data_IF_848594950699
#
_entry.id   IF_848594950699
#
_cell.length_a   1.000
_cell.length_b   1.000
_cell.length_c   1.000
_cell.angle_alpha   90.00
_cell.angle_beta   90.00
_cell.angle_gamma   90.00
#
_symmetry.space_group_name_H-M   'P 1'
#
loop_
_entity.id
_entity.type
_entity.pdbx_description
1 polymer ?
#
# COMPACT_ATOMS: atom_id res chain seq x y z
N UNK A 1 22.22 32.72 -25.43
CA UNK A 1 22.92 31.63 -26.50
C UNK A 1 22.49 32.50 -28.03
N UNK A 2 21.39 32.58 -28.51
CA UNK A 2 21.02 33.23 -29.56
C UNK A 2 22.45 34.39 -30.44
N UNK A 3 22.88 35.19 -29.47
CA UNK A 3 23.65 36.35 -29.93
C UNK A 3 24.92 35.56 -30.25
N UNK A 4 25.16 34.69 -29.75
CA UNK A 4 26.52 33.89 -29.14
C UNK A 4 26.59 33.23 -31.01
N UNK A 5 25.55 32.23 -31.32
CA UNK A 5 25.15 31.62 -32.58
C UNK A 5 25.01 32.33 -33.83
N UNK A 6 24.52 33.49 -33.43
CA UNK A 6 24.71 33.84 -34.75
C UNK A 6 25.81 34.84 -35.18
N UNK A 7 26.91 35.27 -34.43
CA UNK A 7 28.12 35.54 -34.43
C UNK A 7 28.95 34.33 -34.55
N UNK A 8 28.76 33.29 -34.96
CA UNK A 8 29.71 32.08 -34.94
C UNK A 8 29.48 31.91 -36.38
N UNK A 9 27.53 31.68 -36.70
CA UNK A 9 27.51 31.43 -38.44
C UNK A 9 27.75 32.70 -39.21
N UNK A 10 28.24 33.57 -38.86
CA UNK A 10 28.80 34.48 -39.63
C UNK A 10 30.47 34.49 -39.76
N UNK A 11 30.86 34.19 -38.86
CA UNK A 11 32.56 34.28 -39.16
C UNK A 11 33.01 32.90 -39.47
N UNK A 12 31.42 32.13 -39.70
CA UNK A 12 31.31 30.58 -40.21
C UNK A 12 31.31 30.88 -41.79
N UNK A 13 30.28 31.72 -42.08
CA UNK A 13 30.05 31.95 -43.67
C UNK A 13 31.15 33.36 -44.13
N UNK A 14 31.99 33.71 -43.52
CA UNK A 14 32.95 34.31 -43.92
C UNK A 14 34.09 33.68 -44.50
N UNK A 15 34.33 32.86 -43.98
CA UNK A 15 35.01 31.64 -44.71
C UNK A 15 34.13 30.37 -45.82
N UNK A 16 33.15 29.95 -45.33
CA UNK A 16 32.53 29.18 -46.37
C UNK A 16 31.55 29.70 -47.40
N UNK A 17 30.74 31.01 -47.24
CA UNK A 17 30.42 31.66 -47.88
C UNK A 17 28.32 31.37 -47.10
N UNK A 18 27.77 31.83 -48.22
CA UNK A 18 26.42 31.71 -47.91
C UNK A 18 25.57 30.58 -47.65
N UNK A 19 26.46 29.85 -48.37
CA UNK A 19 25.82 28.12 -48.12
C UNK A 19 25.28 27.99 -46.28
N UNK A 20 26.07 28.75 -45.24
CA UNK A 20 26.02 28.26 -43.96
C UNK A 20 24.73 28.75 -43.63
N UNK A 21 24.07 30.06 -44.05
CA UNK A 21 22.69 30.14 -43.99
C UNK A 21 21.85 29.19 -44.61
N UNK A 22 21.87 28.81 -45.79
CA UNK A 22 20.77 27.88 -46.39
C UNK A 22 20.79 26.37 -45.47
N UNK A 23 21.99 25.99 -44.78
CA UNK A 23 22.15 25.08 -44.56
C UNK A 23 21.10 24.83 -43.44
N UNK A 24 20.08 23.88 -43.73
CA UNK A 24 18.74 23.57 -42.82
C UNK A 24 19.25 22.67 -41.62
N UNK A 25 18.41 23.08 -40.30
CA UNK A 25 19.30 22.48 -39.16
C UNK A 25 19.03 21.07 -39.25
N UNK A 26 19.08 20.15 -38.76
CA UNK A 26 18.53 18.84 -38.60
C UNK A 26 17.88 18.24 -38.12
N UNK A 27 16.70 18.62 -38.62
CA UNK A 27 15.30 18.45 -37.65
C UNK A 27 15.19 17.03 -37.95
N UNK A 28 15.37 16.22 -36.74
CA UNK A 28 14.59 14.91 -36.92
C UNK A 28 13.43 14.68 -36.82
N UNK A 29 13.25 13.96 -37.48
CA UNK A 29 11.52 13.54 -37.52
C UNK A 29 11.07 12.74 -36.77
N UNK A 30 12.06 11.77 -36.33
CA UNK A 30 11.57 10.93 -35.61
C UNK A 30 11.91 11.34 -33.96
N UNK A 31 11.04 11.03 -33.12
CA UNK A 31 11.14 11.38 -31.46
C UNK A 31 11.81 10.56 -31.11
N UNK A 32 13.15 11.00 -30.10
CA UNK A 32 14.26 10.77 -29.20
C UNK A 32 13.73 9.24 -28.07
N UNK A 33 14.02 7.80 -28.05
CA UNK A 33 13.86 6.50 -27.59
C UNK A 33 14.14 7.34 -26.52
N UNK A 34 15.30 7.52 -25.95
CA UNK A 34 15.20 8.33 -24.41
C UNK A 34 13.72 8.92 -23.86
N UNK A 35 13.42 9.91 -24.69
CA UNK A 35 12.45 10.67 -24.48
C UNK A 35 11.02 9.71 -24.39
N UNK A 36 11.15 8.90 -25.36
CA UNK A 36 9.80 7.78 -25.57
C UNK A 36 9.76 7.19 -24.09
N UNK A 37 11.27 6.37 -23.91
CA UNK A 37 11.35 5.51 -22.33
C UNK A 37 11.12 6.49 -20.85
N UNK A 38 11.24 7.75 -21.08
CA UNK A 38 11.45 8.58 -19.80
C UNK A 38 9.75 9.08 -19.89
N UNK A 39 9.33 8.97 -21.00
CA UNK A 39 7.44 9.33 -20.99
C UNK A 39 6.74 8.50 -20.24
N UNK A 40 7.18 7.05 -20.60
CA UNK A 40 6.47 5.47 -20.09
C UNK A 40 6.83 5.36 -19.21
N UNK A 41 8.05 5.63 -18.30
CA UNK A 41 8.71 5.48 -16.78
C UNK A 41 7.72 6.36 -15.86
N UNK A 42 7.32 8.01 -16.85
CA UNK A 42 7.10 8.22 -15.84
C UNK A 42 5.38 8.54 -15.52
N UNK A 43 4.55 7.66 -16.47
CA UNK A 43 3.12 7.18 -16.79
C UNK A 43 3.58 6.31 -16.06
N UNK A 44 4.04 5.05 -16.03
CA UNK A 44 4.15 3.80 -14.99
C UNK A 44 4.40 4.36 -13.41
N UNK A 45 4.92 5.38 -13.14
CA UNK A 45 5.11 5.85 -11.67
C UNK A 45 4.00 6.58 -11.28
N UNK A 46 3.47 7.26 -11.98
CA UNK A 46 2.27 8.16 -11.60
C UNK A 46 1.41 6.91 -11.72
N UNK A 47 1.10 5.87 -12.23
CA UNK A 47 0.14 4.91 -11.99
C UNK A 47 0.19 3.94 -10.46
N UNK A 48 1.39 3.85 -10.43
CA UNK A 48 1.82 2.99 -9.38
C UNK A 48 1.96 4.20 -7.96
N UNK A 49 2.32 5.22 -8.09
CA UNK A 49 1.50 6.03 -6.57
C UNK A 49 -0.07 6.26 -6.33
N UNK A 50 -0.82 6.09 -8.05
CA UNK A 50 -2.47 6.50 -7.77
C UNK A 50 -2.60 5.32 -6.98
N UNK A 51 -2.53 4.26 -7.49
CA UNK A 51 -2.80 2.91 -7.07
C UNK A 51 -2.87 2.79 -5.21
N UNK A 52 -1.13 2.87 -4.86
CA UNK A 52 -0.81 2.74 -3.99
C UNK A 52 -1.45 3.93 -2.66
N UNK A 53 -1.48 5.31 -2.96
CA UNK A 53 -2.99 6.10 -2.82
C UNK A 53 -4.19 5.55 -2.54
N UNK A 54 -4.47 4.89 -3.40
CA UNK A 54 -6.18 4.15 -3.06
C UNK A 54 -5.99 3.38 -2.35
N UNK A 55 -5.22 2.40 -2.18
CA UNK A 55 -4.72 1.25 -1.13
C UNK A 55 -4.80 2.24 0.26
N UNK A 56 -3.85 3.09 0.58
CA UNK A 56 -3.98 3.48 1.75
C UNK A 56 -5.47 4.59 2.28
N UNK A 57 -5.78 4.89 1.43
CA UNK A 57 -6.94 5.58 1.74
C UNK A 57 -8.15 4.28 2.11
N UNK A 58 -8.15 3.21 1.27
CA UNK A 58 -8.93 1.65 1.55
C UNK A 58 -8.73 1.22 3.10
N UNK A 59 -7.54 1.28 3.60
CA UNK A 59 -7.35 1.25 4.87
C UNK A 59 -7.37 2.23 5.62
N UNK A 60 -7.57 3.24 5.77
CA UNK A 60 -7.75 4.47 6.42
C UNK A 60 -9.41 4.16 6.98
N UNK A 61 -10.04 3.44 6.03
CA UNK A 61 -11.53 3.75 5.97
C UNK A 61 -11.96 2.89 6.61
N UNK A 62 -10.96 1.59 6.48
CA UNK A 62 -11.04 -0.22 7.07
C UNK A 62 -10.90 0.63 8.84
N UNK A 63 -9.98 1.20 9.13
CA UNK A 63 -9.69 1.09 10.41
C UNK A 63 -10.59 2.48 11.39
N UNK A 64 -11.41 3.18 10.19
CA UNK A 64 -11.95 3.87 10.68
C UNK A 64 -13.31 2.81 11.44
N UNK A 65 -13.57 2.20 10.71
CA UNK A 65 -14.92 0.88 10.78
C UNK A 65 -14.50 0.57 12.13
N UNK A 66 -13.59 -0.41 12.00
CA UNK A 66 -13.28 -1.03 13.12
C UNK A 66 -12.88 -0.73 14.54
N UNK A 67 -12.86 0.90 14.51
CA UNK A 67 -12.58 1.79 15.68
C UNK A 67 -14.37 2.08 16.13
N UNK A 68 -14.76 2.46 15.03
CA UNK A 68 -15.98 2.66 15.65
C UNK A 68 -16.98 1.32 16.26
N UNK A 69 -16.67 0.10 15.89
CA UNK A 69 -17.24 -0.92 16.33
C UNK A 69 -16.82 -1.42 17.45
N UNK A 70 -15.47 -1.04 17.52
CA UNK A 70 -14.84 -1.43 18.87
C UNK A 70 -15.29 -0.17 19.87
N UNK A 71 -15.50 1.19 19.91
CA UNK A 71 -15.79 1.89 20.84
C UNK A 71 -17.56 1.77 20.92
N UNK A 72 -18.38 1.27 20.25
CA UNK A 72 -19.69 0.78 20.24
C UNK A 72 -19.47 -0.30 21.50
N UNK A 73 -18.90 -1.68 20.70
CA UNK A 73 -18.95 -2.97 22.03
C UNK A 73 -18.54 -2.31 23.46
N UNK A 74 -17.30 -1.59 23.66
CA UNK A 74 -17.21 -0.94 25.04
C UNK A 74 -18.20 -0.32 25.63
N UNK A 75 -18.52 0.51 25.11
CA UNK A 75 -19.52 1.40 25.68
C UNK A 75 -20.77 0.31 25.81
N UNK A 76 -21.17 -0.57 25.07
CA UNK A 76 -22.65 -1.72 25.51
C UNK A 76 -22.27 -2.38 26.47
N UNK A 77 -20.98 -2.48 27.01
CA UNK A 77 -19.92 -3.42 28.00
C UNK A 77 -20.51 -2.93 29.45
N UNK A 78 -20.13 -1.42 29.23
CA UNK A 78 -20.38 -0.94 30.86
C UNK A 78 -21.79 -0.62 31.31
N UNK A 79 -22.68 -0.75 30.61
CA UNK A 79 -23.90 -0.17 31.43
C UNK A 79 -24.77 -1.54 31.71
N UNK A 80 -23.75 -2.89 31.52
CA UNK A 80 -24.43 -4.07 31.80
C UNK A 80 -23.58 -4.58 33.14
N UNK A 81 -23.01 -3.90 33.98
CA UNK A 81 -22.24 -4.34 35.70
C UNK A 81 -23.21 -4.25 36.56
N UNK A 82 -23.96 -3.08 36.53
CA UNK A 82 -24.34 -2.24 36.79
C UNK A 82 -25.50 -2.49 38.05
N UNK A 83 -26.36 -3.52 37.88
CA UNK A 83 -27.45 -3.77 38.52
C UNK A 83 -27.46 -5.16 39.02
N UNK A 84 -26.78 -5.13 40.19
CA UNK A 84 -27.05 -6.62 40.91
C UNK A 84 -26.69 -6.06 42.40
N UNK A 85 -26.71 -5.11 42.78
CA UNK A 85 -26.83 -4.99 44.44
C UNK A 85 -28.31 -3.42 44.72
N UNK A 86 -29.31 -3.88 44.23
CA UNK A 86 -30.49 -4.11 45.64
C UNK A 86 -31.57 -4.71 45.02
N UNK A 87 -31.74 -5.88 46.58
CA UNK A 87 -32.58 -6.83 46.82
C UNK A 87 -32.61 -6.38 48.37
N UNK A 88 -33.36 -5.01 48.54
CA UNK A 88 -33.83 -4.77 50.03
C UNK A 88 -35.33 -4.75 49.44
N UNK A 89 -36.61 -5.25 50.52
CA UNK A 89 -37.62 -5.34 50.11
C UNK A 89 -38.29 -4.95 50.81
N UNK A 90 -38.79 -3.90 50.10
CA UNK A 90 -40.26 -2.85 51.05
C UNK A 90 -41.26 -2.59 50.23
N UNK A 91 -42.64 -3.34 50.55
CA UNK A 91 -43.98 -2.21 50.13
C UNK A 91 -44.02 -0.76 49.95
N UNK A 92 -44.73 -0.39 49.08
CA UNK A 92 -46.26 0.08 49.20
C UNK A 92 -47.01 0.78 47.50
N UNK A 93 -47.68 -0.07 47.42
CA UNK A 93 -49.00 0.81 46.24
C UNK A 93 -49.09 1.81 45.62
N UNK A 94 -49.76 1.30 44.35
CA UNK A 94 -50.11 2.27 43.21
C UNK A 94 -51.26 3.18 43.80
N UNK A 95 -51.78 4.04 42.47
CA UNK A 95 -51.48 3.86 41.27
C UNK A 95 -51.72 5.49 40.79
N UNK A 96 -51.02 6.20 39.54
CA UNK A 96 -51.59 7.56 38.92
C UNK A 96 -51.40 7.72 37.42
N UNK A 97 -52.36 8.52 37.28
CA UNK A 97 -52.63 8.77 35.65
C UNK A 97 -51.54 10.05 35.36
N UNK A 98 -51.35 11.02 34.21
CA UNK A 98 -52.38 10.92 33.10
C UNK A 98 -50.89 9.80 31.67
N UNK A 99 -51.15 11.06 30.97
CA UNK A 99 -50.51 10.45 29.17
C UNK A 99 -49.64 11.58 28.97
N UNK A 100 -48.88 10.81 27.80
CA UNK A 100 -48.56 12.06 26.99
C UNK A 100 -47.56 11.01 25.74
N UNK A 101 -47.75 11.29 24.44
CA UNK A 101 -47.90 9.92 23.20
C UNK A 101 -46.12 10.36 22.55
N UNK A 102 -45.32 9.46 22.74
CA UNK A 102 -44.20 9.00 21.87
C UNK A 102 -43.84 8.13 21.42
N UNK A 103 -43.98 7.20 20.42
CA UNK A 103 -43.88 5.78 19.65
C UNK A 103 -42.79 5.49 19.46
N UNK A 104 -41.54 4.65 20.22
CA UNK A 104 -40.08 4.11 20.29
C UNK A 104 -40.37 3.25 20.32
N UNK A 105 -39.77 2.03 19.51
CA UNK A 105 -39.41 0.88 18.98
C UNK A 105 -39.93 -0.21 19.97
N UNK A 106 -40.81 -0.70 19.43
CA UNK A 106 -41.33 -1.82 20.50
C UNK A 106 -40.64 -3.21 19.80
N UNK A 107 -39.69 -3.61 20.65
CA UNK A 107 -39.86 -5.03 20.38
C UNK A 107 -38.94 -5.79 19.74
N UNK A 108 -37.63 -5.98 19.93
CA UNK A 108 -37.28 -7.76 18.70
C UNK A 108 -37.17 -8.77 19.68
N UNK A 109 -38.06 -9.52 18.77
CA UNK A 109 -38.08 -11.23 19.15
C UNK A 109 -38.02 -12.08 17.82
N UNK A 110 -37.47 -12.87 17.47
CA UNK A 110 -37.40 -14.42 17.30
C UNK A 110 -35.91 -14.50 16.99
N UNK A 111 -35.07 -15.66 17.84
CA UNK A 111 -34.41 -16.45 17.24
C UNK A 111 -34.70 -17.73 15.82
N UNK A 112 -33.48 -17.48 14.82
CA UNK A 112 -33.14 -18.97 14.15
C UNK A 112 -32.03 -18.75 13.67
N UNK A 113 -31.36 -20.35 14.16
CA UNK A 113 -30.22 -20.81 13.83
C UNK A 113 -30.18 -20.38 12.64
N UNK A 114 -28.85 -19.79 12.17
CA UNK A 114 -27.53 -19.91 10.51
C UNK A 114 -26.94 -20.96 11.10
N UNK A 115 -26.30 -22.30 10.52
CA UNK A 115 -25.10 -22.92 11.00
C UNK A 115 -24.05 -22.24 9.97
N UNK A 116 -22.83 -21.87 11.05
CA UNK A 116 -21.81 -20.81 10.88
C UNK A 116 -20.97 -21.92 9.61
N UNK A 117 -21.09 -22.33 8.40
CA UNK A 117 -20.12 -23.20 7.13
C UNK A 117 -19.16 -22.27 7.23
N UNK A 118 -18.32 -22.14 8.07
CA UNK A 118 -16.75 -21.45 8.42
C UNK A 118 -16.13 -21.64 6.98
N UNK A 119 -15.75 -20.78 6.41
CA UNK A 119 -15.49 -20.59 5.10
C UNK A 119 -13.81 -20.62 4.80
N UNK A 120 -13.28 -20.84 6.05
CA UNK A 120 -12.03 -20.60 5.98
C UNK A 120 -10.96 -22.15 6.47
N UNK A 121 -10.54 -22.53 5.28
CA UNK A 121 -10.06 -23.62 5.42
C UNK A 121 -8.56 -23.57 6.53
N UNK A 122 -8.44 -24.50 7.31
CA UNK A 122 -7.22 -25.15 8.11
C UNK A 122 -7.03 -23.52 8.89
N UNK A 123 -7.13 -23.50 9.83
CA UNK A 123 -6.53 -23.39 11.16
C UNK A 123 -5.15 -24.06 11.43
N UNK A 124 -4.26 -24.81 10.59
CA UNK A 124 -3.80 -25.82 10.78
C UNK A 124 -2.42 -24.67 9.98
N UNK A 125 -1.80 -23.93 10.71
CA UNK A 125 -0.77 -22.88 10.82
C UNK A 125 0.35 -24.03 10.72
N UNK A 126 1.55 -24.45 10.35
CA UNK A 126 2.53 -25.07 10.30
C UNK A 126 2.84 -24.44 11.76
N UNK A 127 3.65 -25.04 12.64
CA UNK A 127 3.80 -24.23 14.20
C UNK A 127 4.91 -24.09 14.00
N UNK A 128 5.51 -23.17 15.09
CA UNK A 128 6.82 -22.52 15.19
C UNK A 128 8.40 -22.81 14.91
N UNK A 129 7.99 -24.40 15.15
CA UNK A 129 8.73 -25.33 15.10
C UNK A 129 9.15 -26.00 14.07
N UNK A 130 7.85 -25.99 12.80
CA UNK A 130 8.71 -26.27 11.52
C UNK A 130 9.01 -24.90 11.08
N UNK A 131 9.00 -23.57 11.28
CA UNK A 131 9.11 -22.60 10.81
C UNK A 131 10.76 -22.29 11.07
N UNK A 132 10.78 -22.73 12.71
CA UNK A 132 12.28 -22.86 12.30
C UNK A 132 13.11 -23.86 12.23
N UNK A 133 12.79 -25.23 11.80
CA UNK A 133 13.29 -26.23 11.02
C UNK A 133 13.25 -25.69 9.71
N UNK A 134 12.55 -25.00 9.13
CA UNK A 134 13.13 -24.16 7.82
C UNK A 134 13.80 -23.28 8.06
N UNK A 135 13.65 -22.65 8.62
CA UNK A 135 15.41 -20.94 8.99
C UNK A 135 16.32 -21.87 8.59
N UNK A 136 16.78 -23.12 9.83
CA UNK A 136 17.70 -23.58 9.91
C UNK A 136 18.04 -24.48 8.91
N UNK A 137 17.26 -24.95 7.90
CA UNK A 137 17.70 -25.71 6.70
C UNK A 137 17.78 -24.36 5.44
N UNK A 138 18.18 -23.40 5.50
CA UNK A 138 18.38 -22.45 4.99
C UNK A 138 19.85 -22.54 4.98
N UNK A 139 20.90 -22.59 4.28
CA UNK A 139 22.01 -21.80 4.22
C UNK A 139 21.86 -20.37 4.42
N UNK A 140 23.04 -20.13 5.87
CA UNK A 140 23.08 -18.76 6.00
C UNK A 140 23.84 -18.08 4.87
N UNK A 141 23.23 -16.73 4.86
CA UNK A 141 23.76 -15.71 3.57
C UNK A 141 25.13 -15.73 3.77
N UNK A 142 26.07 -15.36 4.56
CA UNK A 142 27.66 -15.94 4.58
C UNK A 142 28.06 -16.90 4.06
N UNK A 143 27.76 -18.49 4.26
CA UNK A 143 28.14 -19.26 3.57
C UNK A 143 27.75 -19.53 1.94
N UNK A 144 26.76 -18.91 1.76
CA UNK A 144 26.69 -18.56 -0.14
C UNK A 144 27.94 -17.91 -0.35
N UNK A 145 28.23 -16.52 0.13
CA UNK A 145 29.14 -15.36 -0.17
C UNK A 145 30.61 -16.46 -0.02
N UNK A 146 30.67 -17.13 0.95
CA UNK A 146 32.22 -18.11 1.32
C UNK A 146 32.33 -19.20 0.10
N UNK A 147 31.14 -19.94 -0.44
CA UNK A 147 31.11 -20.61 -1.64
C UNK A 147 31.54 -20.26 -2.80
N UNK A 148 31.40 -18.68 -2.96
CA UNK A 148 31.74 -18.35 -4.40
C UNK A 148 33.24 -17.51 -4.30
N UNK A 149 34.06 -17.53 -3.24
CA UNK A 149 35.43 -17.59 -3.27
C UNK A 149 36.10 -18.08 -4.18
N UNK A 150 36.05 -19.24 -4.69
CA UNK A 150 37.35 -20.16 -5.38
C UNK A 150 37.31 -20.48 -6.73
N UNK A 151 37.28 -19.10 -7.25
CA UNK A 151 38.03 -19.50 -8.72
C UNK A 151 39.31 -18.48 -9.05
N UNK A 152 40.05 -19.21 -8.57
CA UNK A 152 41.97 -18.47 -8.12
C UNK A 152 42.50 -18.48 -9.67
N UNK A 153 42.21 -17.15 -10.42
CA UNK A 153 43.46 -18.02 -11.62
C UNK A 153 44.50 -18.24 -11.75
N UNK A 154 44.85 -19.31 -13.14
CA UNK A 154 45.79 -20.12 -13.87
C UNK A 154 45.67 -19.84 -14.79
N UNK A 155 46.25 -18.21 -15.30
CA UNK A 155 46.20 -18.46 -16.65
C UNK A 155 47.96 -17.73 -16.77
N UNK A 156 48.29 -18.59 -17.62
CA UNK A 156 50.05 -19.15 -17.77
C UNK A 156 50.14 -17.50 -18.65
N UNK A 157 51.79 -16.98 -17.92
CA UNK A 157 52.39 -16.32 -18.88
C UNK A 157 53.41 -16.76 -19.76
N UNK A 158 52.39 -16.64 -20.87
CA UNK A 158 53.60 -17.07 -22.42
C UNK A 158 53.97 -15.58 -23.17
N UNK A 159 55.05 -15.94 -23.21
CA UNK A 159 56.04 -14.90 -24.03
C UNK A 159 55.85 -13.62 -24.10
N UNK A 160 57.19 -13.15 -23.68
CA UNK A 160 58.08 -11.87 -24.20
C UNK A 160 59.67 -12.55 -23.96
#
# INVERSE_FOLDING_TARGET
MLMEEARRLRVQADKEGVHVYLQQPNVRSRPNSRFLTATVLGVQQANRAVEVSEMWRARDRELELDSRLRNRSIDSSSFRSEKRHSRQVERRLKPGHEEDDKASAALCSSSKSRSHEDPYPGKDGMGDEEIEKFLQSRPLVDDIISGMGYVKEHVSVLSL
#
